data_IF_081170617205
#
_entry.id   IF_081170617205
#
_cell.length_a   1.000
_cell.length_b   1.000
_cell.length_c   1.000
_cell.angle_alpha   90.00
_cell.angle_beta   90.00
_cell.angle_gamma   90.00
#
_symmetry.space_group_name_H-M   'P 1'
#
loop_
_entity.id
_entity.type
_entity.pdbx_description
1 polymer ?
#
# COMPACT_ATOMS: atom_id res chain seq x y z
N UNK A 1 -3.56 -17.03 -26.87
CA UNK A 1 -2.43 -15.30 -26.70
C UNK A 1 -3.08 -14.75 -27.62
N UNK A 2 -3.31 -13.47 -27.68
CA UNK A 2 -3.62 -12.23 -28.69
C UNK A 2 -1.89 -11.77 -28.65
N UNK A 3 -1.46 -12.88 -29.53
CA UNK A 3 -0.17 -11.95 -29.73
C UNK A 3 -0.33 -10.82 -31.18
N UNK A 4 -1.04 -10.84 -31.79
CA UNK A 4 -1.81 -10.28 -32.25
C UNK A 4 -2.09 -8.83 -31.79
N UNK A 5 -2.93 -8.92 -30.62
CA UNK A 5 -3.41 -7.76 -29.81
C UNK A 5 -2.09 -7.11 -29.25
N UNK A 6 -1.40 -7.37 -29.21
CA UNK A 6 0.40 -7.28 -28.34
C UNK A 6 1.02 -6.21 -29.59
N UNK A 7 1.17 -6.74 -30.94
CA UNK A 7 1.54 -6.18 -32.34
C UNK A 7 0.78 -4.82 -32.69
N UNK A 8 -0.42 -4.99 -32.84
CA UNK A 8 -1.14 -3.74 -33.21
C UNK A 8 -0.98 -2.40 -31.68
N UNK A 9 -0.83 -3.01 -30.44
CA UNK A 9 -1.35 -1.90 -29.59
C UNK A 9 0.53 -1.35 -29.43
N UNK A 10 1.57 -1.90 -29.77
CA UNK A 10 3.33 -1.90 -30.08
C UNK A 10 3.19 -1.01 -31.25
N UNK A 11 2.48 -0.79 -32.60
CA UNK A 11 2.62 -0.09 -34.00
C UNK A 11 1.45 1.03 -33.61
N UNK A 12 0.20 1.07 -32.57
CA UNK A 12 -0.46 2.10 -32.45
C UNK A 12 0.65 3.28 -31.67
N UNK A 13 1.79 2.52 -30.43
CA UNK A 13 2.54 3.72 -29.51
C UNK A 13 3.62 3.91 -30.74
N UNK A 14 3.83 3.06 -31.91
CA UNK A 14 4.75 3.91 -32.99
C UNK A 14 4.18 5.41 -33.20
N UNK A 15 3.17 5.68 -33.02
CA UNK A 15 2.00 6.32 -33.71
C UNK A 15 1.69 7.68 -32.92
N UNK A 16 1.46 7.22 -31.46
CA UNK A 16 1.88 7.72 -30.46
C UNK A 16 2.23 7.50 -29.08
N UNK A 17 3.59 7.89 -28.98
CA UNK A 17 4.33 7.29 -27.83
C UNK A 17 4.42 7.85 -26.89
N UNK A 18 3.20 8.85 -26.52
CA UNK A 18 3.14 9.40 -24.87
C UNK A 18 2.52 9.09 -24.86
N UNK A 19 1.50 8.01 -25.21
CA UNK A 19 0.10 7.60 -24.83
C UNK A 19 0.01 6.99 -23.71
N UNK A 20 0.06 7.51 -22.71
CA UNK A 20 -0.20 6.97 -21.29
C UNK A 20 -1.72 5.55 -21.30
N UNK A 21 -2.80 6.12 -21.08
CA UNK A 21 -3.52 4.55 -21.36
C UNK A 21 -2.87 3.61 -22.01
N UNK A 22 -2.63 4.02 -23.55
CA UNK A 22 -2.25 2.94 -24.42
C UNK A 22 -0.99 2.31 -23.97
N UNK A 23 -0.08 2.88 -23.11
CA UNK A 23 0.96 2.36 -23.12
C UNK A 23 0.21 1.06 -21.39
N UNK A 24 -0.28 1.98 -20.36
CA UNK A 24 -0.90 1.24 -19.62
C UNK A 24 -1.78 -0.53 -20.15
N UNK A 25 -2.45 -0.64 -21.52
CA UNK A 25 -2.96 -1.55 -22.05
C UNK A 25 -1.82 -2.25 -22.34
N UNK A 26 -1.28 -1.76 -22.49
CA UNK A 26 0.28 -2.79 -23.20
C UNK A 26 0.77 -3.90 -22.27
N UNK A 27 0.78 -2.87 -20.86
CA UNK A 27 1.53 -3.35 -20.05
C UNK A 27 0.61 -4.26 -19.15
N UNK A 28 -0.80 -4.22 -19.24
CA UNK A 28 -1.83 -5.04 -18.96
C UNK A 28 -1.60 -6.37 -19.68
N UNK A 29 -1.44 -6.07 -20.56
CA UNK A 29 -2.01 -7.45 -21.91
C UNK A 29 -0.83 -8.35 -21.42
N UNK A 30 0.46 -7.49 -21.53
CA UNK A 30 1.94 -8.14 -21.61
C UNK A 30 1.96 -9.18 -19.92
N UNK A 31 0.98 -8.59 -19.05
CA UNK A 31 1.42 -9.44 -17.58
C UNK A 31 0.30 -10.82 -17.84
N UNK A 32 -1.05 -10.66 -18.75
CA UNK A 32 -2.51 -11.42 -18.68
C UNK A 32 -1.52 -12.42 -19.29
N UNK A 33 -0.30 -12.19 -20.65
CA UNK A 33 -0.03 -12.87 -21.52
C UNK A 33 1.23 -13.46 -21.01
N UNK A 34 1.88 -13.58 -19.23
CA UNK A 34 3.08 -14.05 -18.71
C UNK A 34 3.96 -13.31 -19.38
N UNK A 35 4.33 -12.68 -20.20
CA UNK A 35 5.48 -11.82 -20.92
C UNK A 35 5.84 -11.16 -19.73
N UNK A 36 6.11 -11.43 -18.59
CA UNK A 36 6.51 -10.60 -17.30
C UNK A 36 7.74 -9.81 -17.63
N UNK A 37 8.81 -10.02 -17.89
CA UNK A 37 9.90 -9.21 -18.37
C UNK A 37 9.37 -7.88 -19.06
N UNK A 38 8.90 -8.16 -20.27
CA UNK A 38 8.48 -6.86 -20.96
C UNK A 38 7.57 -6.17 -20.24
N UNK A 39 6.19 -6.97 -19.35
CA UNK A 39 5.55 -6.45 -18.64
C UNK A 39 5.80 -5.30 -17.69
N UNK A 40 6.97 -5.47 -16.95
CA UNK A 40 7.72 -5.35 -15.92
C UNK A 40 8.81 -3.76 -16.35
N UNK A 41 9.43 -3.50 -17.71
CA UNK A 41 10.12 -2.49 -18.65
C UNK A 41 8.65 -1.65 -18.82
N UNK A 42 7.56 -1.89 -19.67
CA UNK A 42 6.58 -1.12 -19.90
C UNK A 42 5.69 -0.40 -18.56
N UNK A 43 5.62 -1.27 -17.60
CA UNK A 43 5.29 -0.43 -16.33
C UNK A 43 6.27 0.35 -15.31
N UNK A 44 7.36 0.19 -15.67
CA UNK A 44 8.52 0.94 -14.66
C UNK A 44 8.87 2.05 -15.84
N UNK A 45 8.89 2.18 -17.35
CA UNK A 45 8.65 3.50 -17.87
C UNK A 45 7.62 4.15 -17.64
N UNK A 46 6.72 3.38 -17.48
CA UNK A 46 5.29 3.86 -17.60
C UNK A 46 4.77 4.39 -16.16
N UNK A 47 5.73 4.26 -15.03
CA UNK A 47 5.60 5.48 -13.82
C UNK A 47 7.12 6.10 -13.47
N UNK A 48 8.07 6.17 -14.72
CA UNK A 48 8.79 7.25 -14.49
C UNK A 48 7.98 9.00 -15.19
N UNK A 49 7.02 8.23 -16.50
CA UNK A 49 6.27 9.13 -17.41
C UNK A 49 5.23 9.97 -16.13
N UNK A 50 4.69 8.78 -15.62
CA UNK A 50 3.25 9.26 -14.62
C UNK A 50 3.00 8.67 -13.38
N UNK A 51 3.69 8.63 -12.03
CA UNK A 51 3.52 7.91 -11.36
C UNK A 51 1.89 8.05 -10.79
N UNK A 52 1.19 6.47 -11.09
CA UNK A 52 0.11 5.97 -11.09
C UNK A 52 -0.24 4.62 -10.03
N UNK A 53 -0.98 4.77 -9.49
CA UNK A 53 -1.86 3.72 -7.86
C UNK A 53 -1.48 2.42 -9.14
N UNK A 54 -2.60 2.89 -10.20
CA UNK A 54 -2.83 1.24 -11.38
C UNK A 54 -1.17 0.35 -11.51
N UNK A 55 -1.01 1.50 -12.09
CA UNK A 55 0.53 0.64 -13.04
C UNK A 55 1.58 0.45 -11.62
N UNK A 56 1.71 1.29 -10.48
CA UNK A 56 2.66 0.42 -9.28
C UNK A 56 2.01 -1.02 -8.56
N UNK A 57 0.37 -0.94 -8.90
CA UNK A 57 0.07 -2.21 -8.27
C UNK A 57 0.47 -3.38 -9.78
N UNK A 58 0.25 -2.70 -10.72
CA UNK A 58 0.53 -3.90 -12.35
C UNK A 58 2.20 -3.99 -12.06
N UNK A 59 3.05 -3.35 -11.84
CA UNK A 59 4.43 -3.78 -11.05
C UNK A 59 4.50 -4.59 -10.38
N UNK A 60 3.96 -4.65 -9.41
CA UNK A 60 3.74 -5.39 -8.00
C UNK A 60 3.41 -7.24 -8.31
N UNK A 61 2.06 -6.97 -9.16
CA UNK A 61 2.07 -7.98 -9.81
C UNK A 61 2.75 -9.12 -10.67
N UNK A 62 3.38 -8.27 -11.34
CA UNK A 62 4.56 -8.87 -12.16
C UNK A 62 5.47 -9.14 -11.59
N UNK A 63 6.52 -8.68 -10.43
CA UNK A 63 7.46 -9.02 -9.42
C UNK A 63 7.09 -10.66 -8.81
N UNK A 64 5.54 -10.35 -8.63
CA UNK A 64 4.97 -11.27 -7.52
C UNK A 64 4.59 -12.50 -8.73
N UNK A 65 4.60 -12.76 -9.91
CA UNK A 65 4.15 -13.80 -11.10
C UNK A 65 5.78 -14.07 -11.17
N UNK A 66 6.79 -13.41 -11.47
CA UNK A 66 8.45 -13.22 -11.44
C UNK A 66 8.39 -14.97 -10.35
N UNK A 67 8.12 -14.19 -9.10
CA UNK A 67 8.75 -14.63 -8.17
C UNK A 67 9.63 -13.99 -7.33
N UNK A 68 9.30 -12.84 -7.41
CA UNK A 68 10.77 -11.86 -7.03
C UNK A 68 10.03 -11.00 -6.22
N UNK A 69 9.42 -12.06 -4.63
CA UNK A 69 8.42 -11.57 -4.30
C UNK A 69 9.11 -10.33 -3.02
N UNK A 70 10.57 -10.15 -2.43
CA UNK A 70 11.04 -9.23 -1.95
C UNK A 70 10.59 -7.60 -2.96
N UNK A 71 10.84 -7.29 -4.00
CA UNK A 71 10.67 -6.53 -4.43
C UNK A 71 9.47 -6.33 -5.00
N UNK A 72 8.14 -7.17 -5.13
CA UNK A 72 6.94 -7.07 -4.71
C UNK A 72 6.67 -6.29 -3.53
N UNK A 73 7.08 -6.61 -2.26
CA UNK A 73 6.96 -6.31 -1.01
C UNK A 73 7.03 -5.12 -0.61
N UNK A 74 8.25 -4.45 -1.03
CA UNK A 74 8.50 -3.29 -1.10
C UNK A 74 7.64 -1.78 -2.42
N UNK A 75 6.92 -2.41 -3.03
CA UNK A 75 5.90 -1.85 -3.93
C UNK A 75 4.85 -1.35 -2.98
N UNK A 76 4.51 -2.56 -2.49
CA UNK A 76 2.97 -3.29 -1.39
C UNK A 76 3.24 -1.80 -0.68
N UNK A 77 4.27 -2.17 0.44
CA UNK A 77 4.68 -1.36 1.63
C UNK A 77 4.41 0.06 1.05
N UNK A 78 5.00 0.89 -0.04
CA UNK A 78 5.19 1.75 -0.39
C UNK A 78 3.71 2.52 -0.40
N UNK A 79 2.75 1.36 -1.29
CA UNK A 79 1.30 1.61 -1.84
C UNK A 79 0.29 1.92 -0.61
N UNK A 80 0.60 0.89 0.90
CA UNK A 80 -0.20 1.02 2.11
C UNK A 80 0.03 2.35 2.61
N UNK A 81 1.41 2.78 2.29
CA UNK A 81 2.02 4.18 3.14
C UNK A 81 1.15 5.19 2.88
N UNK A 82 1.57 5.31 1.71
CA UNK A 82 0.89 6.38 0.66
C UNK A 82 -0.19 6.63 -0.29
N UNK A 83 -0.79 5.25 -0.10
CA UNK A 83 -2.30 5.41 -0.93
C UNK A 83 -3.16 4.85 0.16
N UNK A 84 -4.53 5.04 0.01
CA UNK A 84 -5.86 4.11 0.06
C UNK A 84 -5.27 2.81 0.21
N UNK A 85 -5.90 2.42 0.95
CA UNK A 85 -5.89 0.84 1.85
C UNK A 85 -6.60 0.28 0.90
N UNK A 86 -6.59 -0.57 -0.45
CA UNK A 86 -7.48 -1.02 -1.07
C UNK A 86 -7.30 -2.76 -0.69
N UNK A 87 -8.57 -2.97 -0.84
CA UNK A 87 -8.74 -5.00 -0.08
C UNK A 87 -7.92 -5.54 -1.34
N UNK A 88 -7.53 -5.14 -2.61
CA UNK A 88 -7.10 -6.58 -3.63
C UNK A 88 -5.64 -5.92 -3.51
N UNK A 89 -4.74 -4.73 -2.56
CA UNK A 89 -3.48 -4.35 -2.61
C UNK A 89 -3.09 -5.15 -1.16
N UNK A 90 -4.13 -4.90 -0.43
CA UNK A 90 -3.83 -6.16 0.99
C UNK A 90 -3.53 -7.60 0.94
N UNK A 91 -4.39 -8.18 0.20
CA UNK A 91 -4.59 -9.32 -0.60
C UNK A 91 -3.49 -9.66 -1.31
N UNK A 92 -3.10 -8.84 -2.16
CA UNK A 92 -1.41 -9.64 -2.75
C UNK A 92 -0.31 -9.47 -2.00
N UNK A 93 -0.33 -8.32 -1.16
CA UNK A 93 0.94 -7.99 -0.08
C UNK A 93 0.84 -9.55 1.39
N UNK A 94 -0.30 -9.64 1.04
CA UNK A 94 -0.07 -11.06 2.20
C UNK A 94 0.48 -12.00 1.37
N UNK A 95 0.00 -12.47 0.35
CA UNK A 95 0.31 -13.63 -0.59
C UNK A 95 1.65 -13.68 -0.93
N UNK A 96 2.24 -12.56 -1.25
CA UNK A 96 3.63 -11.86 -1.44
C UNK A 96 4.52 -12.27 -0.36
N UNK A 97 3.98 -11.84 1.17
CA UNK A 97 4.40 -11.83 2.65
C UNK A 97 4.80 -13.58 2.52
N UNK A 98 3.48 -14.64 2.16
CA UNK A 98 3.45 -15.35 2.46
C UNK A 98 4.54 -16.77 1.89
N UNK A 99 4.51 -16.11 0.62
CA UNK A 99 5.36 -16.52 -0.67
C UNK A 99 7.00 -16.46 -0.26
N UNK A 100 6.93 -15.47 0.48
CA UNK A 100 8.72 -14.75 0.65
C UNK A 100 9.27 -15.44 2.25
N UNK A 101 8.02 -16.18 2.94
CA UNK A 101 8.08 -16.99 4.35
C UNK A 101 7.80 -16.43 5.59
N UNK A 102 7.44 -14.58 5.22
CA UNK A 102 7.44 -13.94 6.38
C UNK A 102 5.58 -13.86 7.21
N UNK A 103 5.50 -15.00 7.65
CA UNK A 103 3.95 -15.42 8.15
C UNK A 103 3.75 -14.89 9.18
N UNK A 104 4.50 -13.78 10.24
CA UNK A 104 4.04 -12.84 11.02
C UNK A 104 3.72 -11.63 10.86
N UNK A 105 3.96 -11.05 9.40
CA UNK A 105 3.65 -10.10 8.83
C UNK A 105 2.78 -10.26 8.01
N UNK A 106 2.51 -11.55 7.42
CA UNK A 106 1.45 -11.80 6.01
C UNK A 106 0.02 -12.02 7.34
N UNK A 107 0.05 -12.05 8.62
CA UNK A 107 -1.09 -12.17 9.37
C UNK A 107 -1.92 -10.95 9.83
N UNK A 108 -1.09 -9.69 9.86
CA UNK A 108 -1.23 -8.24 10.44
C UNK A 108 -1.49 -7.61 9.43
N UNK A 109 -1.39 -8.03 7.88
CA UNK A 109 -1.46 -7.81 6.78
C UNK A 109 -2.94 -7.97 6.41
N UNK A 110 -3.49 -9.53 6.63
CA UNK A 110 -4.36 -10.07 5.94
C UNK A 110 -5.69 -9.84 7.39
N UNK A 111 -5.27 -9.73 8.70
CA UNK A 111 -6.47 -9.12 9.75
C UNK A 111 -6.70 -7.76 9.22
N UNK A 112 -5.91 -6.77 8.43
CA UNK A 112 -6.62 -5.73 8.06
C UNK A 112 -7.03 -5.73 6.86
N UNK A 113 -7.30 -6.69 6.03
CA UNK A 113 -8.01 -7.11 4.74
C UNK A 113 -9.12 -7.09 5.22
N UNK A 114 -9.39 -8.34 6.29
CA UNK A 114 -10.97 -9.08 7.20
C UNK A 114 -11.30 -7.31 7.68
N UNK A 115 -10.60 -6.23 7.80
CA UNK A 115 -11.29 -5.13 8.45
C UNK A 115 -11.97 -4.63 7.58
N UNK A 116 -11.46 -4.60 6.49
CA UNK A 116 -12.33 -3.57 5.09
C UNK A 116 -13.32 -4.78 4.66
N UNK A 117 -12.86 -6.07 4.38
CA UNK A 117 -14.29 -6.46 3.97
C UNK A 117 -14.58 -8.28 5.08
N UNK A 118 -15.05 -8.04 6.14
CA UNK A 118 -15.11 -9.14 6.84
C UNK A 118 -16.08 -9.96 6.69
N UNK A 119 -16.36 -10.34 5.46
CA UNK A 119 -16.76 -11.75 4.34
C UNK A 119 -16.12 -12.11 3.68
N UNK A 120 -15.04 -11.86 3.99
CA UNK A 120 -13.78 -12.51 3.00
C UNK A 120 -13.51 -13.57 3.40
N UNK A 121 -13.56 -14.93 2.35
CA UNK A 121 -12.91 -16.04 2.98
C UNK A 121 -11.86 -16.82 1.72
N UNK A 122 -10.88 -17.04 2.53
CA UNK A 122 -10.15 -17.68 1.40
C UNK A 122 -9.38 -19.15 2.30
N UNK A 123 -9.68 -19.66 1.77
CA UNK A 123 -9.20 -21.19 2.50
C UNK A 123 -8.45 -21.53 2.37
N UNK A 124 -7.39 -20.95 1.00
CA UNK A 124 -5.98 -21.17 1.73
C UNK A 124 -5.15 -20.72 2.25
N UNK A 125 -5.22 -19.15 2.20
CA UNK A 125 -4.73 -18.31 2.99
C UNK A 125 -5.46 -18.71 4.61
N UNK A 126 -6.42 -18.73 5.07
CA UNK A 126 -7.23 -19.02 6.18
C UNK A 126 -6.17 -20.20 6.93
N UNK A 127 -5.96 -21.43 6.21
CA UNK A 127 -5.66 -22.19 6.38
C UNK A 127 -3.81 -21.86 7.21
N UNK A 128 -3.24 -21.42 6.10
CA UNK A 128 -1.72 -20.98 6.14
C UNK A 128 -1.70 -19.93 7.35
N UNK A 129 -2.46 -19.00 7.40
CA UNK A 129 -2.67 -18.08 8.64
C UNK A 129 -3.09 -18.43 9.74
N UNK A 130 -3.75 -19.67 9.13
CA UNK A 130 -4.14 -20.19 11.31
C UNK A 130 -5.13 -19.34 11.87
N UNK A 131 -6.13 -18.64 10.79
CA UNK A 131 -6.89 -17.26 11.65
C UNK A 131 -7.89 -17.55 12.38
N UNK A 132 -8.82 -18.88 11.89
CA UNK A 132 -9.90 -19.48 12.27
C UNK A 132 -9.80 -19.73 13.77
N UNK A 133 -8.69 -19.59 14.39
CA UNK A 133 -8.78 -20.39 16.02
C UNK A 133 -8.57 -19.18 16.82
N UNK A 134 -7.97 -17.96 16.46
CA UNK A 134 -7.87 -16.95 16.54
C UNK A 134 -8.37 -15.31 16.61
N UNK A 135 -9.34 -15.58 15.61
CA UNK A 135 -10.75 -14.68 15.40
C UNK A 135 -12.34 -15.09 16.35
N UNK A 136 -12.20 -16.70 16.57
CA UNK A 136 -13.19 -16.71 17.34
C UNK A 136 -12.66 -16.73 19.21
N UNK A 137 -11.29 -16.67 19.51
CA UNK A 137 -11.08 -16.25 20.14
C UNK A 137 -10.74 -14.44 20.82
N UNK A 138 -10.36 -13.93 19.93
CA UNK A 138 -10.53 -12.26 20.36
C UNK A 138 -11.68 -11.89 20.15
N UNK A 139 -12.87 -12.34 19.50
CA UNK A 139 -14.25 -11.71 20.03
C UNK A 139 -14.67 -11.94 21.13
N UNK A 140 -13.80 -12.63 22.01
CA UNK A 140 -14.06 -11.52 24.00
C UNK A 140 -13.10 -10.98 24.63
N UNK A 141 -11.96 -10.48 24.15
CA UNK A 141 -11.32 -9.39 25.00
C UNK A 141 -9.82 -9.41 24.05
N UNK A 142 -10.28 -7.84 24.07
CA UNK A 142 -9.12 -7.20 23.99
C UNK A 142 -8.82 -6.12 22.23
N UNK A 143 -9.65 -5.02 22.95
CA UNK A 143 -8.66 -3.59 22.92
C UNK A 143 -8.77 -3.38 21.20
N UNK A 144 -9.63 -3.11 20.44
CA UNK A 144 -9.39 -2.51 19.31
C UNK A 144 -8.32 -1.21 19.34
N UNK A 145 -7.01 -1.43 18.97
CA UNK A 145 -6.18 -0.52 19.39
C UNK A 145 -5.86 0.44 18.00
N UNK A 146 -6.88 1.39 18.07
CA UNK A 146 -7.68 2.64 17.43
C UNK A 146 -5.86 3.34 17.06
N UNK A 147 -5.17 2.62 16.71
CA UNK A 147 -3.32 3.31 16.95
C UNK A 147 -3.59 3.84 14.92
N UNK A 148 -4.74 4.30 14.44
CA UNK A 148 -4.97 5.11 13.33
C UNK A 148 -6.05 6.28 13.56
N UNK A 149 -4.97 7.24 13.56
CA UNK A 149 -5.82 8.65 14.30
C UNK A 149 -6.80 9.21 15.62
N UNK A 150 -6.08 8.81 16.70
CA UNK A 150 -6.01 10.20 17.21
C UNK A 150 -5.40 11.51 16.93
N UNK A 151 -5.57 12.71 16.70
CA UNK A 151 -5.23 13.55 16.60
C UNK A 151 -5.28 14.56 17.88
N UNK A 152 -4.16 14.48 18.55
CA UNK A 152 -4.23 15.07 19.96
C UNK A 152 -5.02 16.17 20.17
N UNK A 153 -6.32 16.00 20.91
CA UNK A 153 -7.00 17.42 21.27
C UNK A 153 -6.33 18.37 21.80
N UNK A 154 -5.16 18.27 22.27
CA UNK A 154 -4.92 19.43 22.83
C UNK A 154 -4.21 20.69 22.09
N UNK A 155 -5.47 21.60 22.31
CA UNK A 155 -5.15 22.89 21.53
C UNK A 155 -4.28 23.24 22.70
N UNK A 156 -3.42 25.07 22.19
CA UNK A 156 -2.30 25.57 22.65
C UNK A 156 -3.36 26.36 24.12
N UNK A 157 -4.18 26.11 24.17
CA UNK A 157 -5.09 26.77 25.32
C UNK A 157 -4.81 26.18 26.30
N UNK A 158 -4.54 24.22 26.12
CA UNK A 158 -4.26 23.70 27.25
C UNK A 158 -3.03 23.45 28.06
N UNK A 159 -1.72 23.65 26.87
CA UNK A 159 -0.33 23.69 27.79
C UNK A 159 0.33 25.16 28.18
N UNK A 160 -1.21 25.65 29.49
CA UNK A 160 -0.46 26.56 29.82
C UNK A 160 0.39 26.73 31.23
N UNK A 161 1.17 27.09 30.33
CA UNK A 161 2.61 27.27 31.26
C UNK A 161 3.97 28.42 31.12
N UNK A 162 3.55 29.46 29.87
CA UNK A 162 4.31 30.61 30.10
C UNK A 162 3.68 31.87 30.41
N UNK A 163 2.69 31.92 31.27
CA UNK A 163 1.69 33.32 31.90
C UNK A 163 2.87 34.07 33.01
N UNK A 164 3.68 33.13 33.66
CA UNK A 164 4.40 33.12 34.40
C UNK A 164 5.71 33.80 34.37
N UNK A 165 6.62 33.38 33.23
CA UNK A 165 7.63 33.92 32.51
C UNK A 165 7.37 35.10 31.80
N UNK A 166 6.14 35.69 31.18
CA UNK A 166 5.83 36.90 30.77
C UNK A 166 5.85 37.77 31.72
N UNK A 167 4.74 37.66 32.87
CA UNK A 167 5.15 38.58 33.93
C UNK A 167 6.43 38.60 35.04
N UNK A 168 7.13 37.76 34.79
CA UNK A 168 8.39 37.99 35.53
C UNK A 168 9.28 38.74 34.31
N UNK A 169 9.27 38.65 32.69
CA UNK A 169 9.88 39.49 31.86
C UNK A 169 9.50 41.07 32.19
N UNK A 170 8.42 41.04 32.21
CA UNK A 170 7.22 42.77 32.08
C UNK A 170 8.00 43.34 33.85
N UNK A 171 8.25 42.38 34.82
CA UNK A 171 8.73 43.39 35.84
C UNK A 171 10.38 43.51 36.06
N UNK A 172 10.99 43.13 35.68
CA UNK A 172 12.57 43.46 34.95
C UNK A 172 12.80 44.54 33.98
N UNK A 173 12.18 44.53 33.06
CA UNK A 173 11.90 46.00 31.86
C UNK A 173 11.45 47.36 32.41
N UNK A 174 10.58 47.51 33.74
CA UNK A 174 9.94 48.60 33.89
C UNK A 174 10.34 48.56 35.88
N UNK A 175 11.46 48.89 36.08
CA UNK A 175 12.33 49.64 37.08
C UNK A 175 13.55 49.82 36.82
N UNK A 176 14.19 51.31 36.50
CA UNK A 176 15.27 51.64 36.83
C UNK A 176 15.49 52.12 38.23
N UNK A 177 16.73 51.69 38.98
CA UNK A 177 17.18 52.11 40.12
C UNK A 177 18.81 51.24 39.55
#
# INVERSE_FOLDING_TARGET
MDDNSINNLKEALKLSPDNIPLKQHLAEILLKANRLEEARIEYSELLKLSPDTKSKIGLAKTFYMKGEYSRCNVILEELIDTGPQDFDTLILHTRALLKEKSISAAVEIYKKALLIDPSYQDKELDRELRLSDTIENSTSDEEIDSHFIQKPSTNFSDVGGMMHVKKEIELKIIKPL
#
